data_IF_015680495226
#
_entry.id   IF_015680495226
#
_cell.length_a   1.000
_cell.length_b   1.000
_cell.length_c   1.000
_cell.angle_alpha   90.00
_cell.angle_beta   90.00
_cell.angle_gamma   90.00
#
_symmetry.space_group_name_H-M   'P 1'
#
loop_
_entity.id
_entity.type
_entity.pdbx_description
1 polymer ?
#
# COMPACT_ATOMS: atom_id res chain seq x y z
N UNK A 1 11.25 -10.46 -3.63
CA UNK A 1 10.49 -10.88 -2.20
C UNK A 1 11.65 -10.99 -1.28
N UNK A 2 11.48 -10.56 -0.51
CA UNK A 2 12.66 -10.80 0.81
C UNK A 2 12.37 -12.22 0.94
N UNK A 3 14.06 -12.51 1.66
CA UNK A 3 14.32 -13.73 2.52
C UNK A 3 13.25 -13.87 4.03
N UNK A 4 12.86 -12.96 4.29
CA UNK A 4 11.88 -13.34 5.69
C UNK A 4 10.45 -13.77 5.26
N UNK A 5 9.51 -12.96 3.88
CA UNK A 5 8.81 -13.56 3.46
C UNK A 5 8.63 -14.81 2.72
N UNK A 6 9.70 -15.53 2.32
CA UNK A 6 9.70 -16.50 1.81
C UNK A 6 9.75 -17.65 3.49
N UNK A 7 10.12 -17.06 4.20
CA UNK A 7 10.60 -18.44 5.58
C UNK A 7 9.19 -18.48 6.36
N UNK A 8 8.64 -16.98 6.34
CA UNK A 8 7.01 -17.35 6.33
C UNK A 8 6.15 -17.73 6.11
N UNK A 9 6.40 -18.08 4.48
CA UNK A 9 5.26 -18.87 3.76
C UNK A 9 5.74 -19.94 3.77
N UNK A 10 6.91 -20.57 3.88
CA UNK A 10 7.65 -21.87 3.69
C UNK A 10 7.25 -22.59 5.63
N UNK A 11 7.09 -21.62 6.59
CA UNK A 11 6.74 -22.20 7.70
C UNK A 11 5.24 -22.59 7.76
N UNK A 12 4.11 -21.93 7.18
CA UNK A 12 2.80 -21.94 6.97
C UNK A 12 2.71 -22.96 6.73
N UNK A 13 3.27 -23.12 5.11
CA UNK A 13 3.49 -24.77 4.12
C UNK A 13 3.60 -25.51 4.84
N UNK A 14 4.92 -25.57 6.03
CA UNK A 14 5.06 -26.81 6.71
C UNK A 14 4.28 -26.95 7.68
N UNK A 15 3.73 -26.34 8.62
CA UNK A 15 2.88 -26.65 9.14
C UNK A 15 1.70 -27.16 8.54
N UNK A 16 1.14 -26.99 7.32
CA UNK A 16 0.17 -27.81 6.73
C UNK A 16 0.36 -29.43 6.94
N UNK A 17 1.53 -29.37 6.77
CA UNK A 17 1.70 -31.02 6.83
C UNK A 17 2.50 -31.72 7.92
N UNK A 18 2.77 -31.06 8.51
CA UNK A 18 3.14 -31.21 9.93
C UNK A 18 2.16 -30.78 11.06
N UNK A 19 1.00 -30.65 11.27
CA UNK A 19 0.37 -29.99 11.99
C UNK A 19 0.19 -30.95 12.93
N UNK A 20 -0.17 -32.16 12.45
CA UNK A 20 -0.42 -33.17 14.18
C UNK A 20 0.89 -33.79 14.64
N UNK A 21 1.94 -33.07 14.26
CA UNK A 21 2.95 -33.46 14.83
C UNK A 21 3.52 -32.57 16.55
N UNK A 22 2.62 -31.55 16.21
CA UNK A 22 3.04 -30.06 17.09
C UNK A 22 2.22 -30.38 18.34
N UNK A 23 2.67 -30.00 19.60
CA UNK A 23 2.16 -30.11 21.09
C UNK A 23 0.97 -29.57 21.31
N UNK A 24 0.17 -29.23 22.16
CA UNK A 24 -1.14 -28.51 22.44
C UNK A 24 -1.64 -27.41 21.67
N UNK A 25 -1.52 -26.33 22.09
CA UNK A 25 -2.18 -25.34 21.31
C UNK A 25 -2.17 -24.99 19.93
N UNK A 26 -1.11 -25.61 19.41
CA UNK A 26 -0.45 -25.70 17.95
C UNK A 26 -0.45 -27.06 16.89
N UNK A 27 -1.84 -27.78 18.06
CA UNK A 27 -1.64 -29.06 16.84
C UNK A 27 -3.19 -28.61 16.64
N UNK A 28 -2.73 -29.27 14.34
CA UNK A 28 -3.68 -28.73 13.64
C UNK A 28 -3.72 -30.10 13.36
N UNK A 29 -4.98 -29.70 12.15
CA UNK A 29 -5.24 -31.02 10.56
C UNK A 29 -3.62 -31.08 10.07
N UNK A 30 -3.22 -32.42 10.01
CA UNK A 30 -2.40 -32.75 8.86
C UNK A 30 -2.74 -33.19 7.71
N UNK A 31 -2.41 -32.96 6.52
CA UNK A 31 -2.69 -32.81 5.29
C UNK A 31 -1.72 -33.59 3.99
N UNK A 32 -2.18 -34.70 3.13
CA UNK A 32 -0.93 -35.05 3.04
C UNK A 32 -0.46 -34.46 2.10
N UNK A 33 0.64 -34.38 1.65
CA UNK A 33 1.14 -33.70 0.47
C UNK A 33 0.22 -33.24 -1.23
N UNK A 34 -0.47 -34.54 -1.19
CA UNK A 34 -1.25 -34.59 -2.59
C UNK A 34 -2.22 -33.30 -2.32
N UNK A 35 -2.91 -33.42 -0.90
CA UNK A 35 -3.92 -31.90 -0.90
C UNK A 35 -3.56 -30.37 -0.76
N UNK A 36 -2.15 -30.66 0.25
CA UNK A 36 -1.52 -29.55 -0.11
C UNK A 36 -1.05 -28.80 -1.30
N UNK A 37 -0.45 -29.48 -2.32
CA UNK A 37 -0.54 -28.78 -3.92
C UNK A 37 -1.97 -28.55 -4.30
N UNK A 38 -2.67 -29.32 -4.57
CA UNK A 38 -3.92 -29.44 -5.01
C UNK A 38 -4.52 -28.16 -3.93
N UNK A 39 -4.79 -27.80 -2.73
CA UNK A 39 -5.36 -26.27 -2.27
C UNK A 39 -4.56 -25.57 -2.41
N UNK A 40 -3.06 -25.40 -2.75
CA UNK A 40 -2.51 -24.23 -3.35
C UNK A 40 -2.10 -24.03 -4.92
N UNK A 41 -2.15 -24.69 -5.20
CA UNK A 41 -2.29 -24.68 -7.06
C UNK A 41 -3.31 -24.58 -7.65
N UNK A 42 -4.41 -25.53 -7.48
CA UNK A 42 -5.33 -26.02 -7.89
C UNK A 42 -6.67 -25.63 -8.02
N UNK A 43 -6.58 -25.04 -7.24
CA UNK A 43 -7.86 -24.37 -6.31
C UNK A 43 -8.10 -22.68 -6.49
N UNK A 44 -9.31 -22.04 -6.60
CA UNK A 44 -9.28 -20.64 -6.47
C UNK A 44 -9.30 -19.81 -5.33
N UNK A 45 -9.02 -20.88 -4.00
CA UNK A 45 -8.12 -19.88 -2.47
C UNK A 45 -6.58 -20.20 -2.61
N UNK A 46 -6.18 -20.64 -3.55
CA UNK A 46 -4.61 -20.99 -3.35
C UNK A 46 -3.71 -19.48 -3.84
N UNK A 47 -2.67 -19.84 -4.48
CA UNK A 47 -2.21 -19.07 -5.56
C UNK A 47 -2.82 -18.49 -6.62
N UNK A 48 -3.67 -19.23 -7.41
CA UNK A 48 -4.45 -18.63 -8.54
C UNK A 48 -5.74 -17.72 -7.94
N UNK A 49 -5.47 -17.02 -6.68
CA UNK A 49 -6.98 -17.08 -5.78
C UNK A 49 -7.03 -15.29 -6.36
N UNK A 50 -8.71 -14.96 -5.79
CA UNK A 50 -9.36 -13.78 -6.00
C UNK A 50 -8.21 -12.35 -6.03
N UNK A 51 -6.93 -12.37 -4.98
CA UNK A 51 -6.44 -11.28 -4.64
C UNK A 51 -5.44 -11.09 -6.03
N UNK A 52 -5.00 -12.21 -6.61
CA UNK A 52 -3.90 -12.15 -7.89
C UNK A 52 -4.80 -12.05 -9.11
N UNK A 53 -5.82 -12.13 -9.61
CA UNK A 53 -6.49 -11.97 -10.44
C UNK A 53 -7.00 -9.96 -10.05
N UNK A 54 -7.24 -9.65 -9.11
CA UNK A 54 -7.49 -7.89 -8.67
C UNK A 54 -6.14 -7.65 -9.29
N UNK A 55 -5.22 -8.02 -8.54
CA UNK A 55 -3.92 -7.82 -8.85
C UNK A 55 -3.14 -7.66 -10.13
N UNK A 56 -3.49 -8.86 -10.72
CA UNK A 56 -2.96 -8.81 -12.23
C UNK A 56 -4.35 -8.02 -13.62
N UNK A 57 -5.29 -7.43 -13.18
CA UNK A 57 -6.10 -6.68 -13.79
C UNK A 57 -5.91 -5.31 -13.49
N UNK A 58 -6.80 -5.21 -12.43
CA UNK A 58 -7.18 -3.77 -11.88
C UNK A 58 -5.79 -2.63 -11.14
N UNK A 59 -4.91 -3.48 -10.17
CA UNK A 59 -4.21 -2.82 -10.00
C UNK A 59 -2.80 -2.86 -10.66
N UNK A 60 -2.58 -3.79 -12.07
CA UNK A 60 -1.54 -3.43 -12.76
C UNK A 60 -2.11 -2.27 -13.67
N UNK A 61 -3.20 -2.40 -13.88
CA UNK A 61 -3.41 -0.97 -15.03
C UNK A 61 -3.74 0.20 -14.52
N UNK A 62 -4.22 0.43 -12.91
CA UNK A 62 -3.99 2.01 -11.74
C UNK A 62 -2.26 2.22 -11.66
N UNK A 63 -1.59 0.95 -11.53
CA UNK A 63 -0.11 1.18 -11.26
C UNK A 63 0.75 2.10 -12.69
N UNK A 64 0.23 1.26 -13.73
CA UNK A 64 0.39 1.88 -15.20
C UNK A 64 0.32 3.38 -15.51
N UNK A 65 -1.28 3.69 -14.97
CA UNK A 65 -1.54 5.15 -15.45
C UNK A 65 -0.86 5.83 -14.11
N UNK A 66 -1.16 5.58 -13.49
CA UNK A 66 -0.19 6.46 -12.00
C UNK A 66 1.06 6.57 -12.00
N UNK A 67 1.95 5.57 -12.61
CA UNK A 67 3.40 5.97 -13.57
C UNK A 67 3.94 6.80 -13.99
N UNK A 68 2.45 6.93 -15.54
CA UNK A 68 2.45 7.66 -16.71
C UNK A 68 1.89 8.99 -16.23
N UNK A 69 1.00 9.31 -15.07
CA UNK A 69 0.67 10.15 -14.66
C UNK A 69 2.17 11.81 -13.43
N UNK A 70 2.89 10.17 -12.90
CA UNK A 70 3.86 10.77 -12.40
C UNK A 70 4.75 11.43 -13.12
N UNK A 71 4.96 10.92 -13.93
CA UNK A 71 5.75 11.48 -15.09
C UNK A 71 5.90 12.53 -16.48
N UNK A 72 4.23 12.68 -16.13
CA UNK A 72 3.64 13.83 -16.88
C UNK A 72 4.02 15.07 -15.74
N UNK A 73 4.23 15.47 -14.71
CA UNK A 73 4.59 16.11 -13.93
C UNK A 73 3.59 16.42 -12.79
N UNK A 74 2.46 15.55 -12.37
CA UNK A 74 1.50 15.36 -11.60
C UNK A 74 2.25 16.51 -10.29
N UNK A 75 3.42 15.48 -9.83
CA UNK A 75 3.33 16.17 -8.32
C UNK A 75 4.26 17.02 -8.12
N UNK A 76 4.69 18.14 -8.98
CA UNK A 76 4.98 19.55 -8.75
C UNK A 76 3.65 20.54 -9.04
N UNK A 77 2.91 19.70 -9.88
CA UNK A 77 1.49 19.99 -9.82
C UNK A 77 0.72 20.33 -8.43
N UNK A 78 0.55 19.43 -8.13
CA UNK A 78 -0.39 19.21 -7.05
C UNK A 78 0.44 19.87 -5.81
N UNK A 79 1.85 19.73 -5.55
CA UNK A 79 2.17 20.93 -4.45
C UNK A 79 2.33 22.49 -4.85
N UNK A 80 2.05 22.92 -6.21
CA UNK A 80 1.56 24.01 -6.51
C UNK A 80 0.74 24.47 -5.89
N UNK A 81 -0.63 23.21 -6.20
CA UNK A 81 -1.69 23.44 -5.89
C UNK A 81 -2.02 23.84 -4.73
N UNK A 82 -1.75 22.45 -3.29
CA UNK A 82 -1.26 22.59 -2.59
C UNK A 82 -1.14 23.68 -1.52
N UNK A 83 0.33 24.51 -2.64
CA UNK A 83 0.46 26.00 -1.90
C UNK A 83 -0.47 26.67 -1.98
N UNK A 84 -1.16 27.03 -3.30
CA UNK A 84 -2.47 28.18 -3.25
C UNK A 84 -3.54 27.97 -1.97
N UNK A 85 -3.77 26.90 -1.95
CA UNK A 85 -5.08 26.65 -0.93
C UNK A 85 -4.70 26.90 0.74
N UNK A 86 -3.42 25.89 0.91
CA UNK A 86 -3.37 25.44 2.57
C UNK A 86 -1.75 27.17 2.72
N UNK A 87 -1.14 27.63 1.67
CA UNK A 87 0.18 28.06 2.24
C UNK A 87 -0.43 29.40 3.69
N UNK A 88 -0.94 30.13 3.33
CA UNK A 88 -1.16 31.27 4.23
C UNK A 88 -2.15 30.52 5.62
N UNK A 89 -2.14 29.51 5.58
CA UNK A 89 -2.55 28.73 6.90
C UNK A 89 -1.72 28.56 7.95
N UNK A 90 -2.04 28.39 9.44
CA UNK A 90 -1.54 28.35 10.78
C UNK A 90 -0.99 26.95 10.49
N UNK A 91 0.17 26.79 10.50
CA UNK A 91 0.86 25.12 10.40
C UNK A 91 1.43 25.08 8.80
N UNK A 92 1.33 25.71 7.86
CA UNK A 92 0.87 25.78 6.17
C UNK A 92 2.34 25.40 5.50
N UNK A 93 3.06 24.37 6.09
CA UNK A 93 3.60 23.45 5.82
C UNK A 93 3.66 22.28 5.89
N UNK A 94 3.30 21.71 7.18
CA UNK A 94 2.60 20.71 7.79
C UNK A 94 1.34 20.36 6.60
N UNK A 95 0.50 21.26 6.24
CA UNK A 95 -0.91 20.99 5.95
C UNK A 95 -0.05 21.55 4.22
N UNK A 96 0.61 21.52 3.68
CA UNK A 96 0.86 21.45 2.42
C UNK A 96 1.28 20.01 2.07
N UNK A 97 1.85 19.65 3.23
CA UNK A 97 2.41 18.35 2.88
C UNK A 97 1.19 16.95 3.09
N UNK A 98 0.08 17.56 3.96
CA UNK A 98 -1.11 16.73 3.89
C UNK A 98 -1.85 16.67 2.84
N UNK A 99 -1.85 18.21 1.88
CA UNK A 99 -2.93 18.18 1.13
C UNK A 99 -2.14 17.37 -0.48
N UNK A 100 -0.83 17.80 -0.32
CA UNK A 100 -0.24 17.12 -1.31
C UNK A 100 -0.02 15.22 -1.51
N UNK A 101 0.52 15.26 -0.64
CA UNK A 101 0.13 13.84 -0.18
C UNK A 101 -0.80 12.85 -0.44
N UNK A 102 -2.44 13.82 0.28
CA UNK A 102 -3.85 13.12 -0.44
C UNK A 102 -3.76 13.52 -2.18
N UNK A 103 -3.20 14.44 -2.77
CA UNK A 103 -3.68 14.55 -3.85
C UNK A 103 -3.04 13.87 -4.73
N UNK A 104 -1.09 13.56 -4.36
CA UNK A 104 -0.55 12.34 -4.75
C UNK A 104 -1.18 10.83 -4.68
N UNK A 105 -1.39 10.48 -3.36
CA UNK A 105 -1.69 8.92 -3.08
C UNK A 105 -3.07 9.09 -3.57
N UNK A 106 -3.76 9.86 -3.80
CA UNK A 106 -5.41 9.60 -4.44
C UNK A 106 -5.06 8.77 -6.14
N UNK A 107 -3.60 9.08 -6.68
CA UNK A 107 -3.65 8.60 -8.31
C UNK A 107 -2.47 7.27 -7.71
N UNK A 108 -1.22 7.29 -6.80
CA UNK A 108 -0.73 6.75 -6.83
C UNK A 108 -0.58 5.23 -5.91
N UNK A 109 -1.87 5.29 -5.01
CA UNK A 109 -2.15 4.54 -4.25
C UNK A 109 -1.46 3.85 -3.00
N UNK A 110 -0.26 4.16 -3.39
CA UNK A 110 1.16 3.68 -3.08
C UNK A 110 1.68 4.47 -1.70
N UNK A 111 1.62 4.25 -0.33
CA UNK A 111 2.13 5.16 0.62
C UNK A 111 3.35 5.49 0.21
N UNK A 112 4.34 4.69 -0.07
CA UNK A 112 5.85 4.36 -0.22
C UNK A 112 5.90 5.43 -1.76
N UNK A 113 5.55 4.64 -2.40
CA UNK A 113 5.30 6.06 -3.83
C UNK A 113 5.14 7.70 -3.53
N UNK A 114 4.40 7.76 -2.06
CA UNK A 114 3.61 8.88 -2.07
C UNK A 114 4.89 9.57 -1.29
N UNK A 115 5.47 8.83 -0.41
CA UNK A 115 6.30 9.56 0.33
C UNK A 115 7.98 9.86 -0.27
N UNK A 116 8.14 9.46 -1.41
CA UNK A 116 9.32 9.43 -2.18
C UNK A 116 8.75 10.72 -3.47
N UNK A 117 7.49 11.19 -3.61
CA UNK A 117 6.94 11.67 -5.04
C UNK A 117 6.72 13.12 -4.07
N UNK A 118 6.44 13.36 -3.24
CA UNK A 118 5.86 14.31 -2.43
C UNK A 118 7.23 14.53 -1.04
N UNK A 119 7.52 13.61 -0.40
CA UNK A 119 8.64 13.81 1.12
C UNK A 119 9.68 14.18 0.34
N UNK A 120 10.27 14.83 -0.88
CA UNK A 120 11.45 15.09 -1.24
C UNK A 120 11.33 16.61 -1.46
N UNK A 121 9.84 17.05 -1.21
CA UNK A 121 9.79 18.43 -1.34
C UNK A 121 9.24 18.90 0.18
N UNK A 122 8.39 18.07 0.51
CA UNK A 122 7.65 18.27 1.45
C UNK A 122 8.37 18.68 3.24
N UNK A 123 9.50 17.45 3.06
CA UNK A 123 10.14 17.08 4.40
C UNK A 123 11.11 18.62 4.34
N UNK A 124 12.12 18.89 3.22
CA UNK A 124 12.56 20.01 3.54
C UNK A 124 12.86 21.06 3.52
N UNK A 125 10.96 21.38 3.35
CA UNK A 125 10.01 22.74 3.09
C UNK A 125 9.96 23.10 4.56
N UNK A 126 9.30 21.86 5.28
CA UNK A 126 9.08 21.88 6.80
C UNK A 126 10.16 22.03 7.67
N UNK A 127 11.61 21.46 7.76
CA UNK A 127 12.64 21.72 8.49
C UNK A 127 13.12 23.04 7.83
N UNK A 128 12.79 23.55 6.86
CA UNK A 128 13.58 25.53 6.84
C UNK A 128 12.66 26.01 7.77
N UNK A 129 11.50 25.95 7.78
CA UNK A 129 10.57 26.68 8.66
C UNK A 129 10.93 26.52 10.10
N UNK A 130 11.48 25.50 10.57
CA UNK A 130 11.69 24.84 11.81
C UNK A 130 11.06 23.89 12.56
N UNK A 131 10.54 23.30 11.84
CA UNK A 131 9.89 21.76 12.28
C UNK A 131 11.25 20.31 12.43
N UNK A 132 10.85 20.44 13.97
CA UNK A 132 11.96 19.28 14.06
C UNK A 132 12.04 18.00 12.62
N UNK A 133 12.99 17.26 12.30
CA UNK A 133 13.08 16.41 11.46
C UNK A 133 12.20 15.58 11.64
N UNK A 134 12.04 14.92 13.20
CA UNK A 134 11.29 13.84 13.74
C UNK A 134 9.87 13.69 13.27
N UNK A 135 9.78 14.96 13.93
CA UNK A 135 8.37 15.25 13.51
C UNK A 135 7.92 15.64 12.15
N UNK A 136 8.92 16.27 10.91
CA UNK A 136 8.36 16.11 9.40
C UNK A 136 8.60 15.44 8.69
N UNK A 137 9.27 14.44 9.23
CA UNK A 137 9.03 12.94 8.93
C UNK A 137 8.08 11.81 9.26
N UNK A 138 7.96 12.21 10.64
CA UNK A 138 6.35 11.65 11.19
C UNK A 138 5.21 12.35 10.38
N UNK A 139 5.02 13.76 9.92
CA UNK A 139 3.65 13.93 9.40
C UNK A 139 3.69 13.76 7.68
N UNK A 140 4.68 13.55 7.13
CA UNK A 140 4.72 13.19 5.54
C UNK A 140 4.72 11.62 5.65
N UNK A 141 4.85 10.69 6.95
CA UNK A 141 4.52 9.62 6.81
C UNK A 141 2.96 9.08 6.87
N UNK A 142 2.63 9.52 7.93
CA UNK A 142 0.63 9.60 8.13
C UNK A 142 0.34 9.98 6.92
N UNK A 143 0.74 11.51 6.56
CA UNK A 143 0.05 12.10 5.37
C UNK A 143 0.07 10.85 4.19
N UNK A 144 0.88 10.27 3.82
CA UNK A 144 1.07 8.90 2.96
C UNK A 144 0.67 8.02 2.48
N UNK A 145 0.23 7.88 4.26
CA UNK A 145 -0.48 6.53 4.61
C UNK A 145 -1.53 7.12 4.50
N UNK A 146 -2.15 7.77 4.58
CA UNK A 146 -3.43 8.64 4.42
C UNK A 146 -4.65 8.30 2.85
N UNK A 147 -3.44 8.40 1.93
CA UNK A 147 -3.19 8.84 0.41
C UNK A 147 -3.70 7.54 -0.09
N UNK A 148 -3.67 6.47 0.86
CA UNK A 148 -4.04 5.31 0.37
C UNK A 148 -5.45 4.75 0.55
N UNK A 149 -6.06 5.91 1.08
CA UNK A 149 -7.62 5.70 1.44
C UNK A 149 -8.73 6.95 0.90
N UNK A 150 -7.53 7.64 -0.38
CA UNK A 150 -7.79 8.85 -0.68
C UNK A 150 -8.75 7.93 -2.11
N UNK A 151 -10.24 8.42 -2.60
CA UNK A 151 -10.22 8.24 -4.02
C UNK A 151 -10.26 9.02 -5.02
N UNK A 152 -9.74 8.53 -6.07
CA UNK A 152 -10.21 7.53 -6.73
C UNK A 152 -9.60 6.38 -7.23
N UNK A 153 -8.48 5.94 -7.24
CA UNK A 153 -7.78 4.80 -7.33
C UNK A 153 -7.24 4.10 -6.04
N UNK A 154 -7.45 5.03 -4.72
CA UNK A 154 -7.22 4.16 -3.26
C UNK A 154 -5.97 3.22 -3.62
N UNK A 155 -5.32 2.78 -2.07
CA UNK A 155 -4.53 1.34 -2.19
C UNK A 155 -5.50 0.04 -3.08
N UNK A 156 -4.20 -1.22 -3.08
CA UNK A 156 -4.54 -1.83 -3.95
C UNK A 156 -5.80 -2.65 -2.44
N UNK A 157 -5.40 -2.43 -1.01
CA UNK A 157 -6.74 -2.88 -0.37
C UNK A 157 -7.84 -3.06 -0.54
N UNK A 158 -8.03 -2.15 -1.35
CA UNK A 158 -9.55 -1.05 -1.53
C UNK A 158 -10.42 -1.99 -2.86
N UNK A 159 -9.70 -2.34 -3.80
CA UNK A 159 -9.55 -2.60 -5.18
C UNK A 159 -9.94 -4.34 -4.20
N UNK A 160 -9.35 -5.36 -3.19
CA UNK A 160 -9.31 -6.46 -2.62
C UNK A 160 -10.70 -6.67 -1.72
N UNK A 161 -11.00 -5.44 -0.73
CA UNK A 161 -12.15 -5.52 -0.37
C UNK A 161 -13.23 -4.84 -1.11
N UNK A 162 -13.68 -4.37 -2.26
CA UNK A 162 -14.65 -4.50 -2.91
C UNK A 162 -14.87 -5.83 -3.33
N UNK A 163 -13.66 -6.50 -4.14
CA UNK A 163 -13.81 -8.30 -4.64
C UNK A 163 -14.28 -8.82 -3.75
N UNK A 164 -13.97 -8.77 -2.55
CA UNK A 164 -14.34 -9.55 -1.49
C UNK A 164 -15.81 -9.29 -0.94
N UNK A 165 -16.17 -8.50 -0.84
CA UNK A 165 -17.71 -7.85 -0.74
C UNK A 165 -18.44 -7.75 -2.05
N UNK A 166 -18.23 -8.18 -3.15
CA UNK A 166 -18.86 -8.47 -4.64
C UNK A 166 -19.61 -7.10 -4.91
N UNK A 167 -19.23 -5.85 -4.56
CA UNK A 167 -19.33 -4.55 -4.57
C UNK A 167 -18.90 -4.19 -5.59
N UNK A 168 -19.50 -3.68 -6.75
CA UNK A 168 -18.47 -2.24 -7.87
C UNK A 168 -17.90 -1.31 -7.07
N UNK A 169 -16.11 -1.43 -7.70
CA UNK A 169 -15.46 -0.88 -7.28
C UNK A 169 -15.68 1.25 -8.08
#
# INVERSE_FOLDING_TARGET
VGLPLTIIACLFTSYMYFGDKLPGVMEGLSFPLSEVIEQIYLTDEGIFSMPLGVSATLVAAFLIFGGFLEKCGTGPYFMSFAQAFTGTAPGGPANIAVMSSCLFGSISGSAVANVYGTGTFTIPLMKKIGYPPHFAGAVEAVASSGGQIMPPVMGAGAFLMASFLGLPF
#
